data_IF_122729150690
#
_entry.id   IF_122729150690
#
_cell.length_a   1.000
_cell.length_b   1.000
_cell.length_c   1.000
_cell.angle_alpha   90.00
_cell.angle_beta   90.00
_cell.angle_gamma   90.00
#
_symmetry.space_group_name_H-M   'P 1'
#
loop_
_entity.id
_entity.type
_entity.pdbx_description
1 polymer ?
#
# COMPACT_ATOMS: atom_id res chain seq x y z
N UNK A 1 -12.31 -3.21 -0.56
CA UNK A 1 -11.52 -3.40 -1.43
C UNK A 1 -10.84 -4.60 -1.47
N UNK A 2 -10.57 -5.18 -2.21
CA UNK A 2 -10.26 -6.46 -2.41
C UNK A 2 -8.07 -6.28 -2.45
N UNK A 3 -7.64 -7.12 -1.60
CA UNK A 3 -6.56 -7.28 -1.43
C UNK A 3 -5.79 -7.03 -2.66
N UNK A 4 -5.69 -7.70 -3.89
CA UNK A 4 -5.38 -8.22 -5.07
C UNK A 4 -5.57 -6.31 -5.93
N UNK A 5 -6.61 -5.58 -5.34
CA UNK A 5 -6.58 -4.63 -6.20
C UNK A 5 -5.92 -3.55 -5.84
N UNK A 6 -5.89 -3.85 -4.32
CA UNK A 6 -4.67 -2.91 -3.91
C UNK A 6 -3.00 -2.82 -4.07
N UNK A 7 -2.77 -4.26 -4.38
CA UNK A 7 -1.89 -4.62 -4.50
C UNK A 7 -1.14 -4.17 -6.12
N UNK A 8 -2.29 -4.68 -6.78
CA UNK A 8 -2.56 -3.54 -8.33
C UNK A 8 -2.12 -2.54 -8.41
N UNK A 9 -2.59 -1.19 -7.82
CA UNK A 9 -2.18 -0.06 -7.60
C UNK A 9 -0.74 0.12 -7.14
N UNK A 10 -0.43 -0.29 -6.02
CA UNK A 10 0.74 -0.25 -5.45
C UNK A 10 1.84 -0.61 -6.46
N UNK A 11 1.97 -2.06 -7.14
CA UNK A 11 2.80 -2.05 -8.10
C UNK A 11 2.86 -1.11 -9.03
N UNK A 12 1.41 -0.68 -9.91
CA UNK A 12 1.58 0.37 -10.72
C UNK A 12 1.78 1.70 -10.36
N UNK A 13 2.30 1.79 -9.37
CA UNK A 13 3.01 3.18 -8.47
C UNK A 13 4.17 3.23 -8.53
N UNK A 14 5.10 2.07 -8.59
CA UNK A 14 6.04 1.44 -8.75
C UNK A 14 6.62 1.50 -6.95
N UNK A 15 5.56 1.02 -6.16
CA UNK A 15 5.84 0.73 -4.74
C UNK A 15 6.67 -0.78 -4.89
N UNK A 16 7.44 -0.92 -4.19
CA UNK A 16 8.30 -2.32 -3.47
C UNK A 16 7.65 -2.59 -2.10
N UNK A 17 7.97 -3.53 -2.04
CA UNK A 17 7.67 -4.41 -1.19
C UNK A 17 7.97 -5.66 -0.14
N UNK A 18 8.01 -5.54 1.33
CA UNK A 18 8.76 -6.92 1.87
C UNK A 18 7.94 -7.50 2.96
N UNK A 19 7.91 -8.89 2.92
CA UNK A 19 7.03 -9.72 3.73
C UNK A 19 7.57 -9.33 5.21
N UNK A 20 6.04 -8.78 5.76
CA UNK A 20 6.58 -8.20 7.23
C UNK A 20 6.04 -9.83 8.19
N UNK A 21 5.53 -9.55 9.47
CA UNK A 21 5.33 -11.02 10.30
C UNK A 21 4.07 -10.79 9.81
N UNK A 22 3.61 -12.33 10.09
CA UNK A 22 2.67 -12.93 9.22
C UNK A 22 2.46 -12.98 8.12
N UNK A 23 0.88 -12.44 7.76
CA UNK A 23 0.14 -11.48 6.90
C UNK A 23 0.43 -9.88 6.49
N UNK A 24 1.05 -9.39 7.51
CA UNK A 24 1.30 -8.06 7.41
C UNK A 24 2.79 -8.35 5.94
N UNK A 25 2.13 -7.18 5.01
CA UNK A 25 2.64 -6.73 3.97
C UNK A 25 3.32 -5.42 3.95
N UNK A 26 4.75 -5.11 4.25
CA UNK A 26 5.00 -3.64 4.37
C UNK A 26 4.99 -3.30 3.16
N UNK A 27 4.47 -1.79 2.27
CA UNK A 27 4.93 -1.26 1.06
C UNK A 27 5.98 -0.35 1.45
N UNK A 28 6.51 -0.01 0.41
CA UNK A 28 7.52 1.19 0.53
C UNK A 28 6.68 1.96 -0.85
N UNK A 29 7.25 3.61 -0.37
CA UNK A 29 6.95 4.24 -1.63
C UNK A 29 8.33 3.94 -2.50
N UNK A 30 8.03 4.64 -3.90
CA UNK A 30 9.33 4.84 -4.74
C UNK A 30 10.86 5.11 -3.99
N UNK A 31 11.67 5.30 -4.54
CA UNK A 31 13.00 5.64 -4.02
C UNK A 31 13.33 7.22 -3.50
N UNK A 32 12.38 7.62 -4.86
CA UNK A 32 12.03 9.52 -4.79
C UNK A 32 11.65 9.74 -3.20
N UNK A 33 10.54 8.89 -2.91
CA UNK A 33 10.17 9.50 -1.25
C UNK A 33 10.71 9.31 -0.41
N UNK A 34 11.44 8.32 -0.60
CA UNK A 34 12.42 7.44 0.40
C UNK A 34 12.21 7.05 1.64
N UNK A 35 10.89 7.60 2.20
CA UNK A 35 10.28 7.06 4.05
C UNK A 35 8.71 7.10 4.32
N UNK A 36 8.04 6.68 3.24
CA UNK A 36 7.09 6.25 3.39
C UNK A 36 6.45 4.57 3.12
N UNK A 37 5.96 4.52 4.72
CA UNK A 37 5.93 3.44 4.64
C UNK A 37 4.38 2.63 4.97
N UNK A 38 3.76 1.89 4.30
CA UNK A 38 2.52 1.24 5.09
C UNK A 38 2.52 -0.05 4.82
N UNK A 39 1.79 -0.63 6.04
CA UNK A 39 1.12 -1.92 6.46
C UNK A 39 0.21 -2.43 5.98
N UNK A 40 -0.45 -3.39 5.27
CA UNK A 40 -1.20 -3.73 4.61
C UNK A 40 -1.34 -5.37 5.08
N UNK A 41 -2.30 -5.82 5.65
CA UNK A 41 -2.50 -7.41 5.50
C UNK A 41 -3.20 -7.89 4.82
N UNK A 42 -2.21 -8.80 4.06
CA UNK A 42 -2.29 -9.41 2.93
C UNK A 42 -3.53 -10.48 3.49
N UNK A 43 -5.02 -10.02 2.95
CA UNK A 43 -6.14 -10.79 3.09
C UNK A 43 -7.16 -10.18 1.75
N UNK A 44 -8.37 -11.68 2.14
CA UNK A 44 -8.64 -11.25 0.93
C UNK A 44 -9.59 -10.17 1.00
N UNK A 45 -9.79 -9.34 1.76
CA UNK A 45 -10.62 -7.48 1.51
C UNK A 45 -9.74 -7.18 2.84
N UNK A 46 -9.64 -5.20 1.99
CA UNK A 46 -9.17 -5.18 2.85
C UNK A 46 -10.27 -3.51 2.94
N UNK A 47 -10.33 -3.64 4.45
CA UNK A 47 -11.18 -2.75 4.97
C UNK A 47 -10.93 -0.90 4.38
N UNK A 48 -11.97 -0.27 4.66
CA UNK A 48 -11.70 0.66 4.48
C UNK A 48 -11.00 1.71 5.14
N UNK A 49 -10.84 1.50 6.35
CA UNK A 49 -10.27 2.18 7.13
C UNK A 49 -8.62 1.89 6.68
N UNK A 50 -8.25 0.29 6.21
CA UNK A 50 -6.66 0.59 6.25
C UNK A 50 -6.86 0.78 4.77
N UNK A 51 -7.38 1.23 3.92
CA UNK A 51 -7.24 1.54 2.31
C UNK A 51 -7.11 3.37 2.55
N UNK A 52 -7.70 3.79 3.56
CA UNK A 52 -7.43 5.29 3.82
C UNK A 52 -6.02 5.53 4.46
N UNK A 53 -5.91 4.67 5.74
CA UNK A 53 -3.95 4.78 6.06
C UNK A 53 -3.33 4.50 5.03
N UNK A 54 -3.73 3.65 4.23
CA UNK A 54 -2.29 3.33 3.53
C UNK A 54 -2.38 4.66 2.66
N UNK A 55 -3.44 4.88 1.84
CA UNK A 55 -3.30 6.05 1.07
C UNK A 55 -2.51 7.50 1.62
N UNK A 56 -3.02 7.65 2.95
CA UNK A 56 -2.61 8.99 4.11
C UNK A 56 -0.86 8.37 4.11
N UNK A 57 -0.23 6.98 4.60
CA UNK A 57 0.77 7.08 4.75
C UNK A 57 1.74 7.09 3.65
N UNK A 58 1.26 6.27 2.10
CA UNK A 58 1.48 6.47 1.00
C UNK A 58 1.39 8.14 0.56
N UNK A 59 1.56 9.31 1.16
CA UNK A 59 1.28 10.67 0.69
C UNK A 59 2.38 11.23 -0.92
N UNK A 60 3.29 10.63 -1.02
CA UNK A 60 3.91 11.19 -1.86
C UNK A 60 3.70 10.45 -3.16
N UNK A 61 2.78 9.71 -3.31
CA UNK A 61 2.14 9.09 -4.27
C UNK A 61 0.64 10.36 -5.12
N UNK A 62 0.63 9.89 -6.19
CA UNK A 62 -0.29 11.04 -7.11
C UNK A 62 -1.57 11.03 -6.48
N UNK A 63 -2.29 12.25 -5.94
CA UNK A 63 -4.01 11.50 -5.75
C UNK A 63 -4.59 10.29 -6.79
N UNK A 64 -5.71 10.25 -5.87
CA UNK A 64 -6.01 9.02 -7.22
C UNK A 64 -5.31 7.82 -7.36
N UNK A 65 -4.56 7.17 -7.00
CA UNK A 65 -3.51 6.19 -7.06
C UNK A 65 -4.10 4.98 -6.67
N UNK A 66 -5.09 5.01 -5.93
CA UNK A 66 -5.81 3.95 -5.07
C UNK A 66 -7.55 4.30 -4.76
N UNK A 67 -7.89 3.80 -5.55
CA UNK A 67 -9.14 4.39 -5.76
C UNK A 67 -10.44 2.67 -5.68
#
# INVERSE_FOLDING_TARGET
MKYRDVERALLASDCTWKQGKGDHIKWYCPSSCGKHVAVVTQARDVSAGVVADTITKLACLPAGWLQ
#
